data_IF_232450779010
#
_entry.id   IF_232450779010
#
_cell.length_a   1.000
_cell.length_b   1.000
_cell.length_c   1.000
_cell.angle_alpha   90.00
_cell.angle_beta   90.00
_cell.angle_gamma   90.00
#
_symmetry.space_group_name_H-M   'P 1'
#
loop_
_entity.id
_entity.type
_entity.pdbx_description
1 polymer ?
#
# COMPACT_ATOMS: atom_id res chain seq x y z
N UNK A 1 35.58 22.28 -50.42
CA UNK A 1 36.04 20.90 -50.06
C UNK A 1 35.21 20.73 -48.39
N UNK A 2 34.78 20.12 -48.22
CA UNK A 2 34.82 18.26 -47.82
C UNK A 2 35.32 18.34 -46.58
N UNK A 3 34.14 17.22 -45.66
CA UNK A 3 33.61 16.81 -46.07
C UNK A 3 32.62 16.76 -44.19
N UNK A 4 31.64 15.96 -44.29
CA UNK A 4 31.20 15.46 -43.08
C UNK A 4 31.62 14.46 -42.71
N UNK A 5 31.72 13.73 -41.42
CA UNK A 5 31.72 12.79 -40.38
C UNK A 5 30.70 12.66 -39.51
N UNK A 6 29.80 11.94 -39.49
CA UNK A 6 28.50 11.14 -38.28
C UNK A 6 29.55 10.21 -37.52
N UNK A 7 29.83 9.82 -35.95
CA UNK A 7 29.26 8.60 -35.10
C UNK A 7 28.42 8.94 -34.38
N UNK A 8 27.56 7.97 -33.96
CA UNK A 8 26.48 7.90 -33.13
C UNK A 8 27.29 7.08 -32.29
N UNK A 9 27.04 7.61 -30.61
CA UNK A 9 27.23 6.26 -29.62
C UNK A 9 25.62 6.68 -29.02
N UNK A 10 25.15 5.49 -29.16
CA UNK A 10 23.71 4.94 -28.18
C UNK A 10 23.62 5.67 -26.73
N UNK A 11 23.01 6.22 -26.11
CA UNK A 11 22.90 6.50 -24.72
C UNK A 11 22.20 4.89 -24.20
N UNK A 12 22.68 4.20 -23.72
CA UNK A 12 22.00 3.07 -23.17
C UNK A 12 21.14 3.58 -21.83
N UNK A 13 19.99 3.13 -22.02
CA UNK A 13 19.21 3.91 -20.65
C UNK A 13 19.52 3.21 -19.79
N UNK A 14 19.77 4.18 -18.53
CA UNK A 14 20.03 4.04 -17.38
C UNK A 14 18.67 3.51 -16.43
N UNK A 15 18.60 2.27 -16.39
CA UNK A 15 17.64 1.32 -15.57
C UNK A 15 17.62 2.28 -14.39
N UNK A 16 16.58 3.17 -13.51
CA UNK A 16 17.06 4.07 -12.05
C UNK A 16 16.14 3.47 -11.56
N UNK A 17 16.58 2.63 -10.34
CA UNK A 17 16.30 2.56 -8.89
C UNK A 17 15.25 2.45 -8.11
N UNK A 18 14.40 1.52 -7.84
CA UNK A 18 13.24 1.78 -7.11
C UNK A 18 13.87 2.41 -5.38
N UNK A 19 13.19 3.35 -5.00
CA UNK A 19 14.29 3.95 -3.70
C UNK A 19 13.15 3.88 -2.54
N UNK A 20 13.57 3.11 -1.82
CA UNK A 20 12.67 3.00 -0.82
C UNK A 20 13.66 3.62 0.70
N UNK A 21 13.24 3.94 1.21
CA UNK A 21 13.84 5.22 2.87
C UNK A 21 14.15 6.40 2.56
N UNK A 22 14.02 7.02 2.86
CA UNK A 22 15.26 8.31 4.00
C UNK A 22 15.65 8.03 5.36
N UNK A 23 17.01 7.79 5.27
CA UNK A 23 17.50 7.02 6.09
C UNK A 23 18.30 7.74 7.64
N UNK A 24 17.48 7.35 8.72
CA UNK A 24 17.41 7.23 10.11
C UNK A 24 17.73 6.18 11.31
N UNK A 25 18.79 5.36 11.32
CA UNK A 25 18.54 4.15 12.04
C UNK A 25 18.88 4.34 13.87
N UNK A 26 17.76 3.33 14.19
CA UNK A 26 17.60 2.83 15.66
C UNK A 26 17.68 1.60 15.66
N UNK A 27 18.40 0.55 16.51
CA UNK A 27 19.25 -0.40 16.75
C UNK A 27 18.65 -1.26 18.13
N UNK A 28 18.35 -1.79 18.30
CA UNK A 28 18.24 -2.81 19.34
C UNK A 28 18.05 -4.18 19.61
N UNK A 29 18.90 -4.75 20.17
CA UNK A 29 19.14 -6.12 20.25
C UNK A 29 18.05 -6.88 21.30
N UNK A 30 18.06 -7.86 21.78
CA UNK A 30 17.03 -9.12 22.46
C UNK A 30 18.23 -10.12 22.60
N UNK A 31 17.70 -10.27 24.37
CA UNK A 31 18.25 -11.84 24.95
C UNK A 31 18.45 -13.03 24.64
N UNK A 32 19.44 -13.80 24.99
CA UNK A 32 19.46 -15.41 24.93
C UNK A 32 19.02 -15.75 26.15
N UNK A 33 18.75 -17.28 26.04
CA UNK A 33 18.76 -18.23 26.46
C UNK A 33 17.86 -19.78 25.96
N UNK A 34 18.11 -20.63 26.80
CA UNK A 34 18.46 -22.30 25.79
C UNK A 34 17.25 -22.73 26.02
N UNK A 35 17.54 -24.11 25.24
CA UNK A 35 17.57 -25.49 25.07
C UNK A 35 15.86 -26.18 24.51
N UNK A 36 16.53 -26.45 23.04
CA UNK A 36 15.66 -27.32 22.11
C UNK A 36 16.90 -27.87 21.28
N UNK A 37 17.83 -28.45 21.06
CA UNK A 37 18.56 -29.28 20.28
C UNK A 37 18.15 -29.56 19.04
N UNK A 38 17.08 -28.54 18.17
CA UNK A 38 16.82 -29.03 16.67
C UNK A 38 18.48 -29.07 15.99
N UNK A 39 18.38 -30.00 15.06
CA UNK A 39 20.00 -29.96 14.15
C UNK A 39 19.78 -28.85 13.77
N UNK A 40 21.56 -27.96 14.04
CA UNK A 40 21.94 -27.17 14.23
C UNK A 40 22.58 -27.24 12.50
N UNK A 41 21.20 -26.73 11.44
CA UNK A 41 21.21 -25.91 10.02
C UNK A 41 22.13 -24.77 10.39
N UNK A 42 23.71 -24.57 9.82
CA UNK A 42 23.95 -23.43 10.08
C UNK A 42 23.41 -22.21 9.53
N UNK A 43 22.98 -20.88 10.11
CA UNK A 43 22.35 -20.12 9.33
C UNK A 43 23.31 -19.58 7.46
N UNK A 44 22.64 -19.67 6.74
CA UNK A 44 23.01 -19.03 5.64
C UNK A 44 24.19 -17.95 5.84
N UNK A 45 24.72 -17.95 4.46
CA UNK A 45 26.21 -16.71 4.88
C UNK A 45 25.77 -15.82 4.36
N UNK A 46 26.11 -14.28 4.98
CA UNK A 46 25.71 -13.11 4.53
C UNK A 46 26.43 -13.20 3.19
N UNK A 47 25.62 -12.76 2.18
CA UNK A 47 25.79 -12.65 0.73
C UNK A 47 25.07 -11.08 0.50
N UNK A 48 25.92 -10.35 -0.47
CA UNK A 48 25.39 -9.13 -0.73
C UNK A 48 24.72 -9.62 -2.01
N UNK A 49 23.36 -8.91 -1.96
CA UNK A 49 22.48 -9.04 -3.24
C UNK A 49 22.22 -7.56 -4.47
N UNK A 50 23.36 -7.87 -5.31
CA UNK A 50 23.36 -6.84 -6.25
C UNK A 50 22.13 -6.68 -7.18
N UNK A 51 21.11 -5.37 -7.24
CA UNK A 51 20.20 -5.49 -8.27
C UNK A 51 20.26 -5.53 -9.24
N UNK A 52 21.52 -5.41 -10.23
CA UNK A 52 21.70 -5.90 -11.46
C UNK A 52 21.57 -7.72 -11.87
N UNK A 53 21.45 -8.30 -10.86
CA UNK A 53 21.36 -10.12 -10.47
C UNK A 53 19.91 -10.75 -10.75
N UNK A 54 18.77 -9.61 -10.16
CA UNK A 54 17.42 -9.39 -10.11
C UNK A 54 17.16 -9.72 -11.81
N UNK A 55 16.26 -10.78 -12.34
CA UNK A 55 15.75 -11.37 -13.61
C UNK A 55 15.19 -9.86 -14.25
N UNK A 56 15.33 -8.82 -14.89
CA UNK A 56 14.82 -7.69 -15.21
C UNK A 56 13.16 -7.85 -15.65
N UNK A 57 12.71 -9.47 -15.89
CA UNK A 57 10.88 -9.43 -16.57
C UNK A 57 10.70 -10.58 -15.34
N UNK A 58 10.46 -10.65 -14.53
CA UNK A 58 9.66 -11.84 -13.68
C UNK A 58 8.29 -11.66 -14.31
N UNK A 59 7.85 -12.41 -14.91
CA UNK A 59 6.81 -12.89 -15.92
C UNK A 59 5.50 -12.77 -14.61
N UNK A 60 5.00 -12.58 -14.34
CA UNK A 60 4.01 -11.97 -13.25
C UNK A 60 2.96 -12.00 -14.03
N UNK A 61 2.12 -13.33 -13.52
CA UNK A 61 0.48 -13.64 -14.01
C UNK A 61 0.14 -12.73 -12.98
N UNK A 62 -0.61 -11.39 -14.02
CA UNK A 62 -1.48 -10.53 -12.90
C UNK A 62 -2.38 -10.58 -14.02
N UNK A 63 -3.93 -11.21 -13.01
CA UNK A 63 -4.76 -10.53 -13.78
C UNK A 63 -5.39 -9.10 -13.62
N UNK A 64 -5.07 -8.53 -14.95
CA UNK A 64 -5.84 -7.09 -14.65
C UNK A 64 -6.91 -6.75 -14.12
N UNK A 65 -6.65 -6.04 -12.99
CA UNK A 65 -8.08 -5.06 -11.85
C UNK A 65 -8.29 -4.26 -12.58
N UNK A 66 -9.39 -3.91 -13.00
CA UNK A 66 -9.75 -2.54 -13.57
C UNK A 66 -9.93 -1.59 -12.53
N UNK A 67 -9.78 -0.90 -12.00
CA UNK A 67 -9.55 0.24 -11.26
C UNK A 67 -9.80 1.55 -11.11
N UNK A 68 -10.34 1.74 -12.94
CA UNK A 68 -10.97 2.85 -13.81
C UNK A 68 -12.41 3.05 -12.57
N UNK A 69 -12.22 4.91 -12.14
CA UNK A 69 -13.35 5.36 -11.49
C UNK A 69 -14.08 4.42 -10.40
N UNK A 70 -13.15 3.66 -9.17
CA UNK A 70 -13.39 3.19 -8.60
C UNK A 70 -12.70 4.26 -7.16
N UNK A 71 -13.84 4.20 -6.19
CA UNK A 71 -13.64 4.54 -4.86
C UNK A 71 -12.80 3.77 -4.05
N UNK A 72 -11.74 4.24 -3.21
CA UNK A 72 -10.63 3.37 -2.47
C UNK A 72 -10.47 3.62 -1.38
N UNK A 73 -10.71 3.00 -0.15
CA UNK A 73 -10.19 3.43 1.38
C UNK A 73 -8.86 2.23 1.40
N UNK A 74 -7.86 3.13 1.78
CA UNK A 74 -6.36 2.61 2.12
C UNK A 74 -6.64 2.47 3.62
N UNK A 75 -7.21 1.52 4.35
CA UNK A 75 -6.78 0.75 5.78
C UNK A 75 -5.70 1.02 6.28
N UNK A 76 -5.23 1.21 7.73
CA UNK A 76 -3.81 1.45 8.15
C UNK A 76 -2.71 1.18 6.90
N UNK A 77 -2.46 3.17 6.42
CA UNK A 77 -1.99 2.79 5.04
C UNK A 77 -0.19 3.01 4.92
N UNK A 78 0.91 3.58 6.51
CA UNK A 78 1.87 2.77 6.27
C UNK A 78 2.67 4.04 4.91
N UNK A 79 3.32 2.82 4.34
CA UNK A 79 3.75 3.61 2.91
C UNK A 79 3.10 3.96 2.28
N UNK A 80 1.84 3.77 2.05
CA UNK A 80 0.33 4.20 0.97
C UNK A 80 0.58 3.47 -0.25
N UNK A 81 1.41 2.56 -0.28
CA UNK A 81 1.67 1.90 -1.51
C UNK A 81 0.59 0.98 -2.52
N UNK A 82 -0.15 0.47 -1.79
CA UNK A 82 -1.56 -0.11 -2.57
C UNK A 82 -2.23 1.07 -3.26
N UNK A 83 -2.47 1.89 -2.12
CA UNK A 83 -3.91 3.11 -2.53
C UNK A 83 -2.91 3.77 -3.63
N UNK A 84 -1.50 4.35 -3.53
CA UNK A 84 -1.04 5.06 -4.48
C UNK A 84 -0.93 4.44 -6.07
N UNK A 85 -0.73 3.25 -6.14
CA UNK A 85 -0.73 2.48 -6.98
C UNK A 85 -2.17 2.08 -7.89
N UNK A 86 -3.16 2.22 -7.07
CA UNK A 86 -4.98 2.77 -7.49
C UNK A 86 -4.82 3.40 -8.70
N UNK A 87 -4.20 4.61 -7.76
CA UNK A 87 -4.13 6.60 -7.96
C UNK A 87 -3.81 6.21 -9.63
N UNK A 88 -2.70 5.76 -10.07
CA UNK A 88 -2.17 5.01 -11.22
C UNK A 88 -2.20 4.72 -11.68
N UNK A 89 -3.14 3.52 -11.92
CA UNK A 89 -4.42 2.89 -12.06
C UNK A 89 -5.78 3.32 -12.73
N UNK A 90 -5.85 4.69 -12.36
CA UNK A 90 -7.12 5.35 -12.21
C UNK A 90 -8.13 5.64 -11.67
N UNK A 91 -8.10 5.16 -10.42
CA UNK A 91 -8.85 5.02 -8.91
C UNK A 91 -9.32 6.35 -9.49
N UNK A 92 -11.05 6.67 -9.39
CA UNK A 92 -11.48 8.28 -8.95
C UNK A 92 -11.38 8.62 -7.58
N UNK A 93 -10.91 8.16 -6.79
CA UNK A 93 -11.10 8.41 -5.36
C UNK A 93 -9.99 7.57 -4.55
N UNK A 94 -9.50 8.14 -3.87
CA UNK A 94 -8.39 7.24 -3.24
C UNK A 94 -8.30 7.59 -1.56
N UNK A 95 -8.52 7.45 -0.80
CA UNK A 95 -8.51 7.91 0.82
C UNK A 95 -7.41 7.40 1.89
N UNK A 96 -7.18 7.78 2.23
CA UNK A 96 -5.90 7.04 3.07
C UNK A 96 -6.16 7.29 4.54
N UNK A 97 -6.37 6.06 5.07
CA UNK A 97 -6.63 6.77 6.66
C UNK A 97 -5.02 5.19 7.37
N UNK A 98 -4.87 6.05 8.47
CA UNK A 98 -3.61 5.53 9.72
C UNK A 98 -3.89 6.03 10.96
N UNK A 99 -3.57 5.26 12.11
CA UNK A 99 -3.53 5.75 13.05
C UNK A 99 -2.98 6.49 13.97
N UNK A 100 -1.74 6.92 12.75
CA UNK A 100 -0.97 7.94 13.28
C UNK A 100 -0.75 9.37 12.25
N UNK A 101 -0.78 10.03 13.00
CA UNK A 101 -1.29 11.65 11.65
C UNK A 101 0.40 11.64 11.59
N UNK A 102 1.50 11.52 12.57
CA UNK A 102 2.48 11.72 11.90
C UNK A 102 3.07 10.46 10.61
N UNK A 103 2.27 9.14 10.42
CA UNK A 103 2.68 8.36 9.66
C UNK A 103 1.92 9.19 7.96
N UNK A 104 0.87 9.43 8.64
CA UNK A 104 0.79 10.69 6.97
C UNK A 104 1.50 11.48 6.83
N UNK A 105 1.59 12.26 7.64
CA UNK A 105 2.35 13.68 7.74
C UNK A 105 4.05 13.26 6.79
N UNK A 106 4.85 12.47 7.34
CA UNK A 106 6.11 12.37 7.21
C UNK A 106 6.38 10.84 6.32
N UNK A 107 5.31 9.69 5.86
CA UNK A 107 5.22 8.51 5.19
C UNK A 107 4.83 8.35 4.00
N UNK A 108 3.48 8.81 3.95
CA UNK A 108 2.33 8.65 3.22
C UNK A 108 2.14 9.43 2.24
N UNK A 109 2.29 11.01 2.82
CA UNK A 109 2.37 11.76 1.71
C UNK A 109 3.30 12.05 0.95
N UNK A 110 4.51 12.01 1.72
CA UNK A 110 5.64 12.48 0.56
C UNK A 110 5.89 11.01 -0.49
N UNK A 111 5.53 10.08 0.05
CA UNK A 111 5.58 8.87 -0.98
C UNK A 111 4.57 9.02 -2.37
N UNK A 112 3.37 9.76 -1.52
CA UNK A 112 2.24 10.25 -2.94
C UNK A 112 3.03 10.86 -3.99
N UNK A 113 3.71 12.02 -3.33
CA UNK A 113 3.95 13.26 -3.95
C UNK A 113 5.57 12.77 -4.86
N UNK A 114 5.90 11.73 -4.56
CA UNK A 114 6.79 10.91 -5.27
C UNK A 114 6.66 10.08 -6.26
N UNK A 115 5.76 9.81 -6.10
CA UNK A 115 5.23 8.69 -7.52
C UNK A 115 4.18 9.54 -8.46
N UNK A 116 3.52 10.63 -7.80
CA UNK A 116 2.79 11.54 -8.86
C UNK A 116 3.52 12.47 -9.72
N UNK A 117 4.31 13.42 -9.40
CA UNK A 117 5.86 13.59 -9.96
C UNK A 117 6.36 13.30 -10.83
N UNK A 118 6.62 11.75 -11.01
CA UNK A 118 7.38 11.54 -12.27
C UNK A 118 6.16 10.96 -13.81
N UNK A 119 4.72 11.25 -13.31
CA UNK A 119 3.71 10.79 -14.11
C UNK A 119 4.05 12.29 -15.19
N UNK A 120 4.10 13.92 -14.51
CA UNK A 120 4.33 15.06 -15.30
C UNK A 120 5.41 14.84 -16.40
N UNK A 121 6.60 14.19 -16.63
CA UNK A 121 7.74 14.45 -16.91
C UNK A 121 7.35 13.19 -18.24
N UNK A 122 6.58 12.10 -18.46
CA UNK A 122 6.45 11.08 -19.07
C UNK A 122 5.50 11.33 -20.13
N UNK A 123 4.33 12.60 -19.73
CA UNK A 123 3.42 12.32 -20.89
C UNK A 123 3.64 13.21 -22.43
N UNK A 124 3.56 12.74 -23.33
CA UNK A 124 2.97 13.48 -24.33
C UNK A 124 2.46 13.02 -25.44
N UNK A 125 1.06 11.94 -24.75
CA UNK A 125 0.30 11.05 -25.30
C UNK A 125 -0.72 10.87 -24.05
N UNK A 126 -1.46 11.94 -23.44
CA UNK A 126 -2.85 12.18 -22.90
C UNK A 126 -3.02 11.41 -21.46
N UNK A 127 -2.18 11.80 -20.88
CA UNK A 127 -2.46 12.51 -19.02
C UNK A 127 -3.06 13.22 -18.70
N UNK A 128 -4.53 12.93 -18.24
CA UNK A 128 -5.14 13.30 -17.41
C UNK A 128 -5.55 12.79 -16.00
N UNK A 129 -4.67 12.17 -15.72
CA UNK A 129 -4.73 11.42 -14.50
C UNK A 129 -4.80 12.10 -13.18
N UNK A 130 -4.04 13.23 -13.37
CA UNK A 130 -3.40 13.89 -12.01
C UNK A 130 -4.50 14.88 -11.05
N UNK A 131 -5.30 15.78 -11.97
CA UNK A 131 -6.13 16.67 -11.59
C UNK A 131 -7.65 15.90 -11.53
N UNK A 132 -7.76 15.18 -11.61
CA UNK A 132 -9.46 14.39 -11.26
C UNK A 132 -9.84 13.63 -10.13
N UNK A 133 -8.48 12.98 -9.77
CA UNK A 133 -9.31 11.85 -8.56
C UNK A 133 -8.91 12.66 -7.17
N UNK A 134 -10.11 12.14 -6.51
CA UNK A 134 -10.07 12.85 -5.19
C UNK A 134 -9.00 12.10 -3.96
N UNK A 135 -7.99 12.98 -3.72
CA UNK A 135 -7.23 12.27 -2.52
C UNK A 135 -7.53 12.54 -1.10
N UNK A 136 -7.67 12.05 0.21
CA UNK A 136 -7.91 12.82 1.07
C UNK A 136 -7.09 11.88 2.56
N UNK A 137 -7.18 12.59 3.34
CA UNK A 137 -6.23 11.63 4.47
C UNK A 137 -6.71 12.04 5.98
N UNK A 138 -6.51 10.53 6.78
CA UNK A 138 -7.56 10.53 7.82
C UNK A 138 -6.61 9.90 8.84
N UNK A 139 -6.37 10.94 10.24
CA UNK A 139 -5.66 10.27 10.88
C UNK A 139 -6.58 9.66 12.24
N UNK A 140 -6.61 8.61 12.54
CA UNK A 140 -7.08 8.37 14.16
C UNK A 140 -7.82 6.54 14.24
N UNK A 141 -8.57 6.89 15.48
CA UNK A 141 -9.07 4.95 15.62
C UNK A 141 -9.78 4.72 14.83
N UNK A 142 -10.19 3.55 14.37
CA UNK A 142 -11.23 2.85 13.15
C UNK A 142 -12.85 3.01 14.21
N UNK A 143 -13.26 3.08 15.36
CA UNK A 143 -14.37 2.84 15.86
C UNK A 143 -14.87 4.36 15.41
N UNK A 144 -14.37 5.75 15.37
CA UNK A 144 -14.37 7.07 14.80
C UNK A 144 -14.34 7.86 13.74
N UNK A 145 -13.47 6.67 12.65
CA UNK A 145 -12.96 7.46 11.72
C UNK A 145 -14.09 7.41 10.23
N UNK A 146 -14.95 6.38 10.25
CA UNK A 146 -16.06 6.50 9.69
C UNK A 146 -17.19 7.67 9.45
N UNK A 147 -16.96 8.49 10.74
CA UNK A 147 -17.61 9.69 10.32
C UNK A 147 -16.96 10.31 9.84
N UNK A 148 -16.07 11.04 9.43
CA UNK A 148 -15.13 11.51 8.62
C UNK A 148 -14.94 11.44 7.49
N UNK A 149 -15.63 10.11 6.87
CA UNK A 149 -15.27 9.74 5.47
C UNK A 149 -16.56 9.96 4.51
N UNK A 150 -16.18 10.52 3.67
CA UNK A 150 -17.00 11.40 2.76
C UNK A 150 -18.37 10.58 1.73
N UNK A 151 -17.85 8.73 1.47
CA UNK A 151 -18.54 8.21 0.87
C UNK A 151 -19.88 7.35 1.74
N UNK A 152 -19.28 7.63 3.47
CA UNK A 152 -19.93 6.73 4.15
C UNK A 152 -21.15 7.35 4.38
N UNK A 153 -22.66 6.71 4.53
CA UNK A 153 -23.93 7.42 5.23
C UNK A 153 -23.73 7.64 6.86
N UNK A 154 -24.34 8.11 7.33
CA UNK A 154 -24.89 8.64 8.61
C UNK A 154 -25.78 7.61 8.94
N UNK A 155 -26.95 7.58 8.02
CA UNK A 155 -28.18 6.65 7.99
C UNK A 155 -28.42 5.87 7.28
N UNK A 156 -28.40 4.74 8.93
CA UNK A 156 -29.13 3.61 8.59
C UNK A 156 -30.32 3.26 7.54
N UNK A 157 -31.07 4.06 6.99
CA UNK A 157 -32.30 3.69 6.42
C UNK A 157 -32.20 3.80 4.90
N UNK A 158 -30.89 3.74 4.11
CA UNK A 158 -31.25 3.17 2.78
C UNK A 158 -29.83 3.36 1.79
N UNK A 159 -28.99 2.19 2.76
CA UNK A 159 -27.50 2.37 2.12
C UNK A 159 -27.31 1.76 0.70
N UNK A 160 -28.09 1.67 -0.23
CA UNK A 160 -27.57 0.79 -1.35
C UNK A 160 -27.13 2.11 -2.13
N UNK A 161 -26.04 1.33 -2.56
CA UNK A 161 -24.81 2.52 -3.46
C UNK A 161 -23.64 3.19 -2.70
N UNK A 162 -24.15 3.51 -1.05
CA UNK A 162 -23.17 4.39 -0.09
C UNK A 162 -21.59 3.36 0.46
N UNK A 163 -20.37 4.17 0.23
CA UNK A 163 -19.50 3.19 0.60
C UNK A 163 -18.06 2.87 -0.57
N UNK A 164 -17.15 2.43 0.31
CA UNK A 164 -16.20 2.43 -1.15
C UNK A 164 -16.51 0.94 -1.64
N UNK A 165 -16.08 1.19 -3.30
CA UNK A 165 -15.94 0.34 -4.09
C UNK A 165 -15.11 -0.68 -3.57
N UNK A 166 -13.56 -0.60 -2.70
CA UNK A 166 -12.43 -1.09 -2.86
C UNK A 166 -12.46 -0.79 -0.87
N UNK A 167 -12.04 -1.97 -0.29
CA UNK A 167 -10.92 -1.75 0.55
C UNK A 167 -10.00 -2.12 0.61
N UNK A 168 -8.75 -1.71 0.73
CA UNK A 168 -7.43 -2.24 0.74
C UNK A 168 -6.80 -1.94 2.44
N UNK A 169 -6.14 -3.73 3.02
CA UNK A 169 -5.63 -3.33 3.92
C UNK A 169 -4.62 -4.33 4.02
N UNK A 170 -3.67 -4.06 5.03
CA UNK A 170 -2.49 -5.14 5.06
C UNK A 170 -1.73 -4.53 6.38
N UNK A 171 -1.24 -6.11 7.54
CA UNK A 171 -0.66 -6.04 8.24
C UNK A 171 -2.13 -5.26 9.47
N UNK A 172 -3.08 -4.97 8.97
CA UNK A 172 -4.21 -4.52 10.49
C UNK A 172 -4.36 -5.60 11.28
N UNK A 173 -4.51 -6.74 11.16
CA UNK A 173 -5.30 -7.86 11.94
C UNK A 173 -4.36 -8.16 13.07
N UNK A 174 -3.39 -7.60 13.33
CA UNK A 174 -2.37 -8.01 14.45
C UNK A 174 -2.71 -8.52 16.12
N UNK A 175 -4.09 -7.71 16.77
CA UNK A 175 -4.13 -7.16 17.77
C UNK A 175 -5.81 -7.60 17.94
N UNK A 176 -6.29 -8.78 18.31
CA UNK A 176 -6.96 -9.23 18.67
C UNK A 176 -8.64 -8.41 19.32
N UNK A 177 -7.85 -7.20 20.20
CA UNK A 177 -8.39 -6.53 20.84
C UNK A 177 -9.12 -5.41 19.24
N UNK A 178 -8.65 -5.10 18.73
CA UNK A 178 -9.20 -4.07 17.38
C UNK A 178 -9.80 -4.91 16.43
N UNK A 179 -9.84 -6.00 16.58
CA UNK A 179 -10.31 -6.78 15.56
C UNK A 179 -11.91 -6.04 15.30
N UNK A 180 -12.80 -6.19 16.18
CA UNK A 180 -14.01 -5.54 16.33
C UNK A 180 -14.16 -4.03 15.48
N UNK A 181 -13.20 -3.24 16.22
CA UNK A 181 -13.82 -1.84 15.79
C UNK A 181 -13.17 -1.91 14.42
N UNK A 182 -12.40 -2.80 13.44
CA UNK A 182 -11.76 -3.16 12.41
C UNK A 182 -12.87 -3.66 11.59
N UNK A 183 -13.53 -4.44 11.86
CA UNK A 183 -14.74 -5.20 11.37
C UNK A 183 -15.54 -4.11 10.99
N UNK A 184 -16.45 -3.27 12.26
CA UNK A 184 -17.38 -2.36 11.94
C UNK A 184 -17.00 -1.42 11.03
N UNK A 185 -16.04 -0.82 11.32
CA UNK A 185 -15.12 -0.20 10.24
C UNK A 185 -14.99 -0.59 9.15
N UNK A 186 -15.22 -1.61 8.76
CA UNK A 186 -14.87 -2.12 7.14
C UNK A 186 -16.93 -2.53 6.98
N UNK A 187 -17.69 -3.07 7.71
CA UNK A 187 -19.20 -3.00 7.72
C UNK A 187 -19.83 -1.54 7.53
N UNK A 188 -19.56 -0.42 8.01
CA UNK A 188 -19.71 0.88 7.51
C UNK A 188 -19.38 1.06 6.30
N UNK A 189 -17.89 1.15 5.74
CA UNK A 189 -17.40 1.69 4.85
C UNK A 189 -17.42 1.12 3.65
N UNK A 190 -17.67 -0.53 3.30
CA UNK A 190 -17.84 -0.93 2.22
C UNK A 190 -18.87 -1.09 1.56
N UNK A 191 -18.87 -0.37 0.40
CA UNK A 191 -20.49 -0.54 -0.52
C UNK A 191 -20.83 -1.86 -0.43
N UNK A 192 -22.15 -1.69 -0.35
CA UNK A 192 -23.31 -2.91 -0.61
C UNK A 192 -23.95 -2.90 -2.15
N UNK A 193 -23.94 -3.63 -2.47
CA UNK A 193 -23.86 -5.25 -2.64
C UNK A 193 -22.25 -5.62 -2.81
N UNK A 194 -21.60 -4.98 -3.97
CA UNK A 194 -20.73 -5.02 -4.83
C UNK A 194 -19.17 -4.97 -4.33
N UNK A 195 -19.03 -4.17 -3.34
CA UNK A 195 -17.63 -4.03 -2.72
C UNK A 195 -17.27 -5.15 -2.40
N UNK A 196 -15.67 -4.69 -2.60
CA UNK A 196 -14.43 -5.59 -2.49
C UNK A 196 -13.46 -5.14 -0.83
N UNK A 197 -13.01 -5.76 -0.27
CA UNK A 197 -12.45 -6.04 0.55
C UNK A 197 -11.02 -6.79 0.76
N UNK A 198 -9.65 -6.26 -0.11
CA UNK A 198 -8.32 -7.04 -0.38
C UNK A 198 -7.38 -7.02 0.85
N UNK A 199 -7.33 -8.27 1.74
CA UNK A 199 -6.42 -8.09 2.85
C UNK A 199 -5.37 -8.69 3.03
N UNK A 200 -4.34 -8.48 3.10
CA UNK A 200 -2.52 -9.23 3.26
C UNK A 200 -2.45 -9.31 4.80
N UNK A 201 -2.34 -10.25 5.44
CA UNK A 201 -1.63 -10.34 6.45
C UNK A 201 -1.09 -11.68 6.94
N UNK A 202 -0.18 -11.71 8.12
CA UNK A 202 0.14 -12.86 8.43
C UNK A 202 -0.73 -13.96 9.07
N UNK A 203 -0.79 -15.35 8.86
CA UNK A 203 -1.48 -16.43 9.74
C UNK A 203 -1.53 -15.79 11.34
N UNK A 204 -0.31 -15.60 11.85
CA UNK A 204 -0.59 -15.41 13.04
C UNK A 204 0.80 -14.19 13.49
N UNK A 205 0.09 -13.43 14.56
CA UNK A 205 1.42 -12.12 15.19
C UNK A 205 1.84 -12.68 16.63
N UNK A 206 2.90 -12.91 16.81
CA UNK A 206 3.15 -13.66 17.73
C UNK A 206 3.41 -12.40 19.12
N UNK A 207 2.68 -12.51 20.53
CA UNK A 207 2.94 -11.19 21.26
C UNK A 207 1.75 -10.89 21.09
N UNK A 208 1.19 -9.69 20.04
CA UNK A 208 -0.51 -9.34 19.98
C UNK A 208 -1.31 -10.44 20.22
N UNK A 209 -0.74 -11.42 19.56
CA UNK A 209 -2.31 -12.60 19.25
C UNK A 209 -3.26 -12.47 18.56
N UNK A 210 -3.34 -11.62 17.22
CA UNK A 210 -4.26 -11.84 16.65
C UNK A 210 -3.50 -12.58 15.16
N UNK A 211 -4.05 -12.51 14.07
CA UNK A 211 -3.76 -13.27 12.59
C UNK A 211 -4.91 -13.36 11.84
N UNK A 212 -4.84 -14.40 10.08
CA UNK A 212 -6.51 -14.07 9.76
C UNK A 212 -6.75 -15.43 9.98
N UNK A 213 -6.91 -16.23 10.94
CA UNK A 213 -7.53 -17.22 11.52
C UNK A 213 -8.67 -16.49 12.33
N UNK A 214 -7.86 -15.49 13.34
CA UNK A 214 -9.19 -15.02 14.46
C UNK A 214 -10.24 -14.04 13.77
N UNK A 215 -9.69 -13.35 12.74
CA UNK A 215 -10.34 -12.30 11.73
C UNK A 215 -11.31 -12.83 10.61
N UNK A 216 -11.33 -13.59 10.30
CA UNK A 216 -11.83 -14.82 9.74
C UNK A 216 -13.37 -15.65 10.35
N UNK A 217 -13.35 -15.42 11.39
CA UNK A 217 -14.62 -16.40 12.44
C UNK A 217 -15.48 -14.63 12.65
N UNK A 218 -15.28 -13.37 12.00
CA UNK A 218 -16.33 -12.79 12.10
C UNK A 218 -16.66 -12.39 11.49
#
# INVERSE_FOLDING_TARGET
MAAANSEGNGQKPRLETFQLFSSSASAFGIFDDAAQQVPHIPPPPCVEVLASEVPSSIKHNVDSVNLDGVTLLKVGSGHGLPGIFALLEGAAAVHFQDFNAEVLRFLTIPNLNANLSRDTQLSSFNSTICDKAEVCFFAGDWSGIDKLLPHVSTDAKNNQGDGYDFILMAETVYSINSLQNLYDLIKKCLQHPDGVVYMAAKKYYFGVGGGTGDFCLW
#
